data_IF_029711307066
#
_entry.id   IF_029711307066
#
_cell.length_a   1.000
_cell.length_b   1.000
_cell.length_c   1.000
_cell.angle_alpha   90.00
_cell.angle_beta   90.00
_cell.angle_gamma   90.00
#
_symmetry.space_group_name_H-M   'P 1'
#
loop_
_entity.id
_entity.type
_entity.pdbx_description
1 polymer ?
#
# COMPACT_ATOMS: atom_id res chain seq x y z
N UNK A 1 -4.61 21.56 -0.81
CA UNK A 1 -3.57 20.80 -0.94
C UNK A 1 -2.14 21.39 -0.50
N UNK A 2 -1.93 21.83 -1.62
CA UNK A 2 -0.59 22.60 -2.37
C UNK A 2 0.04 23.69 -1.12
N UNK A 3 -0.83 24.16 -0.44
CA UNK A 3 -0.51 25.27 0.20
C UNK A 3 -0.11 24.66 1.90
N UNK A 4 -1.34 23.87 2.06
CA UNK A 4 -0.60 22.88 3.23
C UNK A 4 0.55 21.86 3.33
N UNK A 5 0.95 21.55 2.66
CA UNK A 5 2.51 20.78 2.61
C UNK A 5 3.17 21.53 2.45
N UNK A 6 3.17 22.69 2.28
CA UNK A 6 4.57 23.64 1.97
C UNK A 6 4.33 25.04 2.64
N UNK A 7 3.39 25.29 3.56
CA UNK A 7 3.34 25.91 4.80
C UNK A 7 4.43 25.45 5.81
N UNK A 8 5.64 26.20 6.37
CA UNK A 8 6.62 26.43 6.90
C UNK A 8 6.21 26.18 8.42
N UNK A 9 5.13 26.78 9.10
CA UNK A 9 3.91 26.60 10.41
C UNK A 9 3.99 25.20 10.60
N UNK A 10 3.52 24.48 9.53
CA UNK A 10 2.96 22.85 10.14
C UNK A 10 4.25 21.52 10.50
N UNK A 11 4.46 21.51 11.39
CA UNK A 11 5.37 20.01 11.98
C UNK A 11 5.34 18.96 11.45
N UNK A 12 6.54 18.82 10.39
CA UNK A 12 6.56 17.74 9.22
C UNK A 12 5.98 16.23 9.72
N UNK A 13 6.00 15.43 11.40
CA UNK A 13 4.87 14.67 11.19
C UNK A 13 3.73 15.01 10.92
N UNK A 14 3.24 16.36 11.14
CA UNK A 14 1.61 16.36 11.06
C UNK A 14 1.74 16.44 9.29
N UNK A 15 2.00 16.99 8.34
CA UNK A 15 2.44 16.53 7.10
C UNK A 15 2.42 15.75 6.28
N UNK A 16 3.30 14.95 7.18
CA UNK A 16 3.08 13.50 7.26
C UNK A 16 1.76 12.62 7.46
N UNK A 17 1.22 12.91 8.15
CA UNK A 17 -0.13 12.62 8.78
C UNK A 17 -0.86 12.90 7.81
N UNK A 18 -0.89 14.43 7.56
CA UNK A 18 -2.08 14.74 6.08
C UNK A 18 -2.09 13.29 4.87
N UNK A 19 -0.92 13.94 4.07
CA UNK A 19 -0.02 12.67 3.39
C UNK A 19 -1.20 11.58 3.44
N UNK A 20 -0.63 11.08 4.56
CA UNK A 20 -0.94 9.30 4.34
C UNK A 20 -2.82 9.26 4.73
N UNK A 21 -3.26 10.56 5.45
CA UNK A 21 -4.78 10.02 5.39
C UNK A 21 -5.48 10.94 4.22
N UNK A 22 -5.25 11.75 3.53
CA UNK A 22 -6.03 12.40 2.43
C UNK A 22 -5.65 11.87 1.04
N UNK A 23 -4.05 11.92 0.84
CA UNK A 23 -3.59 11.30 -0.77
C UNK A 23 -3.27 9.99 -1.19
N UNK A 24 -2.36 9.17 -0.10
CA UNK A 24 -2.85 7.72 -0.19
C UNK A 24 -3.88 7.14 -0.72
N UNK A 25 -5.30 7.38 0.46
CA UNK A 25 -6.35 6.62 0.22
C UNK A 25 -6.84 6.70 -1.24
N UNK A 26 -6.79 7.97 -2.02
CA UNK A 26 -7.19 8.67 -3.13
C UNK A 26 -6.14 7.81 -4.04
N UNK A 27 -4.62 7.67 -3.66
CA UNK A 27 -3.92 7.39 -4.80
C UNK A 27 -4.07 5.36 -5.13
N UNK A 28 -4.39 5.10 -3.83
CA UNK A 28 -4.12 3.66 -3.30
C UNK A 28 -5.46 3.17 -3.85
N UNK A 29 -6.70 3.82 -3.62
CA UNK A 29 -7.89 3.32 -3.93
C UNK A 29 -8.23 2.12 -4.69
N UNK A 30 -7.45 2.00 -5.57
CA UNK A 30 -7.57 1.71 -7.08
C UNK A 30 -6.70 0.42 -7.26
N UNK A 31 -5.51 0.63 -6.37
CA UNK A 31 -4.33 -0.25 -6.68
C UNK A 31 -4.53 -1.92 -6.86
N UNK A 32 -5.43 -2.22 -6.15
CA UNK A 32 -5.90 -4.01 -6.17
C UNK A 32 -5.99 -4.19 -7.60
N UNK A 33 -7.08 -3.14 -7.97
CA UNK A 33 -7.59 -3.31 -9.80
C UNK A 33 -6.36 -3.39 -10.84
N UNK A 34 -4.99 -2.38 -10.37
CA UNK A 34 -4.16 -1.85 -11.46
C UNK A 34 -3.30 -3.41 -11.39
N UNK A 35 -2.99 -4.04 -12.59
CA UNK A 35 -1.81 -4.60 -12.80
C UNK A 35 -0.75 -4.15 -12.55
N UNK A 36 -0.22 -4.35 -11.79
CA UNK A 36 1.06 -3.51 -11.11
C UNK A 36 2.34 -3.85 -11.81
N UNK A 37 2.54 -3.22 -13.01
CA UNK A 37 3.94 -3.63 -13.69
C UNK A 37 4.92 -2.93 -12.98
N UNK A 38 6.54 -3.04 -13.30
CA UNK A 38 7.51 -2.49 -12.97
C UNK A 38 7.40 -1.25 -12.73
N UNK A 39 6.90 -0.39 -14.18
CA UNK A 39 6.56 0.63 -14.78
C UNK A 39 5.57 1.40 -13.45
N UNK A 40 4.64 0.86 -13.51
CA UNK A 40 3.60 1.22 -12.35
C UNK A 40 4.33 1.87 -11.05
N UNK A 41 5.15 0.65 -10.76
CA UNK A 41 5.89 0.70 -9.37
C UNK A 41 6.76 1.66 -9.11
N UNK A 42 7.76 2.10 -10.40
CA UNK A 42 8.58 3.09 -10.24
C UNK A 42 7.82 3.94 -10.61
N UNK A 43 6.30 4.46 -10.71
CA UNK A 43 6.17 5.75 -11.02
C UNK A 43 5.04 5.90 -9.84
N UNK A 44 4.76 4.94 -9.14
CA UNK A 44 4.24 5.27 -7.10
C UNK A 44 6.07 6.09 -6.41
N UNK A 45 6.92 5.11 -6.52
CA UNK A 45 8.11 5.56 -5.99
C UNK A 45 8.08 6.80 -6.17
N UNK A 46 8.26 7.00 -7.75
CA UNK A 46 8.64 8.46 -7.94
C UNK A 46 7.48 9.58 -6.95
N UNK A 47 6.12 9.02 -7.54
CA UNK A 47 5.26 10.00 -6.71
C UNK A 47 6.08 10.46 -5.27
N UNK A 48 6.29 9.45 -4.65
CA UNK A 48 6.05 9.31 -3.36
C UNK A 48 7.18 10.60 -2.78
N UNK A 49 8.09 9.88 -3.51
CA UNK A 49 9.57 11.04 -3.59
C UNK A 49 9.70 12.28 -3.81
N UNK A 50 8.64 12.70 -4.70
CA UNK A 50 8.11 13.91 -5.16
C UNK A 50 7.20 14.45 -3.97
N UNK A 51 6.46 14.30 -3.12
CA UNK A 51 5.71 14.26 -1.97
C UNK A 51 6.51 14.80 -0.97
N UNK A 52 7.57 13.85 -0.93
CA UNK A 52 8.57 14.14 0.62
C UNK A 52 9.21 15.39 -0.12
N UNK A 53 10.16 15.38 -0.69
CA UNK A 53 10.76 16.56 -1.62
C UNK A 53 9.82 18.01 -1.48
N UNK A 54 8.97 17.80 -1.82
CA UNK A 54 7.80 19.47 -1.39
C UNK A 54 7.47 19.48 -0.05
N UNK A 55 7.70 18.28 1.22
CA UNK A 55 7.51 18.95 2.16
C UNK A 55 8.54 19.43 3.27
N UNK A 56 9.95 18.75 2.28
CA UNK A 56 11.00 19.12 2.90
C UNK A 56 11.59 20.41 2.34
N UNK A 57 11.30 21.10 1.63
CA UNK A 57 11.71 22.00 0.66
C UNK A 57 13.09 21.81 0.30
N UNK A 58 12.92 21.09 -0.86
CA UNK A 58 13.90 20.27 -1.61
C UNK A 58 13.99 20.86 -2.62
N UNK A 59 15.22 21.88 -3.43
CA UNK A 59 15.15 22.36 -4.48
C UNK A 59 15.99 21.54 -5.18
N UNK A 60 15.71 20.94 -6.19
CA UNK A 60 15.78 20.27 -7.54
C UNK A 60 17.59 20.76 -7.53
N UNK A 61 17.79 21.81 -7.71
CA UNK A 61 19.43 22.38 -7.49
C UNK A 61 20.10 21.72 -6.66
N UNK A 62 19.71 21.33 -5.05
CA UNK A 62 20.55 20.93 -4.20
C UNK A 62 20.98 19.24 -4.58
N UNK A 63 20.65 18.53 -5.83
CA UNK A 63 20.84 17.15 -6.29
C UNK A 63 20.82 15.86 -5.22
N UNK A 64 20.08 16.44 -4.10
CA UNK A 64 19.59 15.17 -3.13
C UNK A 64 19.44 13.75 -3.22
N UNK A 65 20.03 12.87 -3.20
CA UNK A 65 19.26 11.48 -3.29
C UNK A 65 18.63 11.18 -2.94
N UNK A 66 17.75 10.25 -3.35
CA UNK A 66 16.48 9.28 -2.78
C UNK A 66 17.05 8.55 -1.02
N UNK A 67 17.68 8.54 -1.24
CA UNK A 67 18.43 7.75 0.07
C UNK A 67 18.24 8.67 1.43
N UNK A 68 19.13 9.84 0.83
CA UNK A 68 19.20 10.88 1.95
C UNK A 68 17.71 11.78 2.08
N UNK A 69 17.01 11.47 1.44
CA UNK A 69 15.85 12.32 1.58
C UNK A 69 14.50 11.41 2.10
N UNK A 70 14.74 9.84 1.87
CA UNK A 70 14.03 9.05 3.15
C UNK A 70 14.56 9.04 4.46
N UNK A 71 15.97 9.57 4.99
CA UNK A 71 16.84 9.30 6.04
C UNK A 71 15.81 10.71 6.74
N UNK A 72 15.97 12.25 6.28
CA UNK A 72 15.25 13.15 6.53
C UNK A 72 14.23 12.87 7.25
N UNK A 73 13.28 12.11 6.33
CA UNK A 73 12.07 11.81 6.57
C UNK A 73 11.98 10.72 8.06
N UNK A 74 13.40 9.97 7.84
CA UNK A 74 12.93 9.21 9.23
C UNK A 74 12.24 7.64 8.60
N UNK A 75 11.53 7.50 7.37
CA UNK A 75 11.01 6.75 7.33
C UNK A 75 11.16 6.36 6.08
N UNK A 76 10.80 4.21 5.63
CA UNK A 76 10.80 3.48 4.13
C UNK A 76 9.96 4.26 3.48
N UNK A 77 10.17 3.65 2.32
CA UNK A 77 9.16 3.47 1.19
C UNK A 77 8.21 3.19 1.75
N UNK A 78 6.20 3.84 2.45
CA UNK A 78 5.33 3.44 2.50
C UNK A 78 4.46 2.99 1.36
N UNK A 79 4.53 3.62 0.20
CA UNK A 79 3.08 3.32 -0.97
C UNK A 79 3.41 1.58 -1.45
N UNK A 80 4.63 1.07 -1.40
CA UNK A 80 5.18 -0.64 -1.96
C UNK A 80 4.80 -1.25 -0.67
N UNK A 81 5.29 -1.12 0.59
CA UNK A 81 4.72 -1.72 1.37
C UNK A 81 3.37 -1.96 1.76
N UNK A 82 2.78 -0.64 1.57
CA UNK A 82 1.21 -0.26 2.11
C UNK A 82 0.14 -1.48 0.99
N UNK A 83 -0.03 -1.50 -0.04
CA UNK A 83 -0.41 -2.33 -0.92
C UNK A 83 0.06 -4.19 -0.55
N UNK A 84 1.48 -4.44 0.19
CA UNK A 84 1.38 -5.70 0.81
C UNK A 84 0.53 -6.00 2.03
N UNK A 85 -0.20 -5.02 2.77
CA UNK A 85 -1.12 -5.46 3.01
C UNK A 85 -2.87 -5.28 2.94
N UNK A 86 -2.83 -4.45 1.35
CA UNK A 86 -4.26 -4.60 0.90
C UNK A 86 -4.52 -5.54 -0.19
N UNK A 87 -3.13 -6.61 -0.29
CA UNK A 87 -3.75 -7.34 -0.99
C UNK A 87 -5.15 -8.56 -0.99
N UNK A 88 -6.04 -7.88 -0.99
CA UNK A 88 -6.75 -9.25 -1.13
C UNK A 88 -6.71 -10.50 -1.13
N UNK A 89 -6.51 -11.22 -2.15
CA UNK A 89 -6.13 -12.32 -2.39
C UNK A 89 -4.91 -13.28 -1.45
N UNK A 90 -3.75 -12.07 -1.43
CA UNK A 90 -2.87 -12.62 -0.66
C UNK A 90 -3.37 -12.86 1.23
N UNK A 91 -4.09 -12.04 1.55
CA UNK A 91 -5.35 -12.04 2.76
C UNK A 91 -6.05 -13.09 2.91
N UNK A 92 -6.54 -13.62 2.11
CA UNK A 92 -7.36 -14.93 1.60
C UNK A 92 -6.55 -16.16 2.04
N UNK A 93 -5.68 -16.35 0.80
CA UNK A 93 -4.29 -17.13 1.18
C UNK A 93 -3.74 -17.06 2.80
N UNK A 94 -3.46 -15.95 3.48
CA UNK A 94 -3.05 -16.35 5.06
C UNK A 94 -3.77 -16.92 5.61
N UNK A 95 -5.43 -16.46 5.28
CA UNK A 95 -6.64 -16.50 6.08
C UNK A 95 -6.98 -18.27 6.29
N UNK A 96 -7.10 -18.65 4.75
CA UNK A 96 -7.11 -20.11 4.71
C UNK A 96 -6.39 -21.30 4.50
N UNK A 97 -5.13 -20.91 4.31
CA UNK A 97 -4.06 -21.08 4.15
C UNK A 97 -3.39 -21.97 3.14
N UNK A 98 -4.43 -21.62 1.90
CA UNK A 98 -4.63 -22.18 0.85
C UNK A 98 -3.97 -21.43 -0.39
N UNK A 99 -3.37 -22.28 -1.52
CA UNK A 99 -2.77 -21.85 -2.83
C UNK A 99 -3.72 -20.76 -3.43
N UNK A 100 -3.35 -19.81 -4.28
CA UNK A 100 -4.25 -19.20 -5.54
C UNK A 100 -5.02 -20.33 -6.03
N UNK A 101 -4.24 -21.33 -6.89
CA UNK A 101 -5.50 -21.95 -7.46
C UNK A 101 -6.42 -23.08 -6.46
N UNK A 102 -6.11 -23.10 -5.59
CA UNK A 102 -6.94 -23.95 -4.69
C UNK A 102 -8.01 -23.12 -3.92
N UNK A 103 -7.89 -21.84 -4.24
CA UNK A 103 -8.94 -21.01 -3.37
C UNK A 103 -9.66 -20.80 -4.53
N UNK A 104 -9.29 -20.98 -5.90
CA UNK A 104 -9.87 -20.64 -7.36
C UNK A 104 -11.14 -21.37 -7.40
N UNK A 105 -10.53 -22.82 -7.12
CA UNK A 105 -11.11 -23.98 -7.17
C UNK A 105 -12.41 -24.58 -6.30
N UNK A 106 -12.12 -24.26 -4.68
CA UNK A 106 -12.98 -24.12 -3.91
C UNK A 106 -14.20 -23.27 -3.89
N UNK A 107 -13.65 -22.10 -4.91
CA UNK A 107 -14.26 -20.69 -4.90
C UNK A 107 -15.49 -21.11 -6.18
N UNK A 108 -15.60 -22.15 -6.75
CA UNK A 108 -16.17 -22.23 -7.94
C UNK A 108 -17.38 -23.31 -7.40
N UNK A 109 -17.51 -24.06 -6.01
CA UNK A 109 -18.15 -24.63 -5.39
C UNK A 109 -18.74 -23.80 -3.87
N UNK A 110 -20.20 -23.67 -4.47
CA UNK A 110 -20.65 -22.64 -3.50
C UNK A 110 -21.13 -22.85 -2.23
N UNK A 111 -21.09 -24.51 -2.00
CA UNK A 111 -20.85 -25.15 -1.13
C UNK A 111 -19.79 -24.60 -0.02
N UNK A 112 -18.58 -25.60 -1.02
CA UNK A 112 -16.96 -25.39 -0.36
C UNK A 112 -16.77 -23.89 0.08
N UNK A 113 -16.84 -22.89 -0.71
CA UNK A 113 -16.56 -21.37 -0.38
C UNK A 113 -17.77 -21.13 1.07
N UNK A 114 -18.76 -21.70 1.07
CA UNK A 114 -19.73 -21.13 2.25
C UNK A 114 -19.02 -22.38 3.41
N UNK A 115 -18.65 -22.98 3.22
CA UNK A 115 -17.71 -23.87 4.59
C UNK A 115 -16.84 -23.34 4.80
N UNK A 116 -15.95 -22.70 3.59
CA UNK A 116 -14.69 -21.85 4.03
C UNK A 116 -14.82 -20.53 4.76
N UNK A 117 -15.76 -19.47 4.59
CA UNK A 117 -16.54 -18.25 5.17
C UNK A 117 -16.99 -18.83 6.42
N UNK A 118 -17.61 -19.66 6.88
CA UNK A 118 -17.83 -19.68 7.98
C UNK A 118 -17.38 -20.32 8.73
N UNK A 119 -15.98 -20.68 8.95
CA UNK A 119 -14.92 -21.37 9.42
C UNK A 119 -14.90 -22.82 9.99
N UNK A 120 -16.11 -23.34 9.15
CA UNK A 120 -16.40 -24.52 9.71
C UNK A 120 -15.81 -25.57 9.20
N UNK A 121 -14.38 -25.76 9.81
CA UNK A 121 -13.58 -27.30 9.60
C UNK A 121 -14.58 -28.38 9.71
N UNK A 122 -14.28 -29.25 8.18
CA UNK A 122 -14.96 -29.90 8.08
C UNK A 122 -14.59 -31.23 9.14
N UNK A 123 -15.86 -31.29 10.23
CA UNK A 123 -15.40 -32.89 11.46
C UNK A 123 -14.59 -33.90 10.48
N UNK A 124 -13.60 -34.19 10.89
CA UNK A 124 -13.13 -35.43 10.50
C UNK A 124 -13.26 -36.18 11.65
N UNK A 125 -14.64 -36.29 11.10
CA UNK A 125 -15.21 -37.96 11.76
C UNK A 125 -13.63 -38.71 12.04
N UNK A 126 -13.65 -39.48 13.08
CA UNK A 126 -12.98 -40.76 13.02
C UNK A 126 -13.15 -41.51 12.22
#
# INVERSE_FOLDING_TARGET
MRKLLISKDLSLPLKLRIVKCYIFPILLYSVEAWTLTETLTRKLEAFEMWVYRRILHISWTEHVTNIEVLQRIGKEKEIVNTRRRHSWLQNLRKWFGLTSVELFRVAANKIKIAMLIANVRNGQGT
#
